data_IF_108200661217
#
_entry.id   IF_108200661217
#
_cell.length_a   1.000
_cell.length_b   1.000
_cell.length_c   1.000
_cell.angle_alpha   90.00
_cell.angle_beta   90.00
_cell.angle_gamma   90.00
#
_symmetry.space_group_name_H-M   'P 1'
#
loop_
_entity.id
_entity.type
_entity.pdbx_description
1 polymer ?
#
# COMPACT_ATOMS: atom_id res chain seq x y z
N UNK A 1 10.52 3.42 -7.48
CA UNK A 1 10.49 2.01 -6.79
C UNK A 1 9.15 1.12 -7.60
N UNK A 2 8.61 1.41 -8.22
CA UNK A 2 7.41 0.91 -8.80
C UNK A 2 7.86 -0.46 -9.45
N UNK A 3 8.66 -0.01 -10.42
CA UNK A 3 10.05 -1.21 -10.80
C UNK A 3 10.10 -2.45 -10.12
N UNK A 4 10.56 -2.33 -8.71
CA UNK A 4 11.06 -3.41 -7.72
C UNK A 4 10.52 -4.23 -7.99
N UNK A 5 8.95 -3.86 -7.29
CA UNK A 5 7.67 -4.47 -6.66
C UNK A 5 7.45 -5.55 -7.80
N UNK A 6 7.11 -4.63 -8.98
CA UNK A 6 6.71 -5.25 -10.24
C UNK A 6 7.60 -6.62 -10.75
N UNK A 7 9.10 -6.44 -10.83
CA UNK A 7 10.47 -7.04 -10.86
C UNK A 7 9.80 -8.56 -10.13
N UNK A 8 10.16 -8.13 -8.54
CA UNK A 8 9.58 -9.56 -7.80
C UNK A 8 8.05 -10.01 -7.78
N UNK A 9 7.37 -9.27 -8.09
CA UNK A 9 5.72 -9.93 -8.09
C UNK A 9 5.92 -10.93 -9.57
N UNK A 10 6.93 -10.52 -10.53
CA UNK A 10 6.85 -11.10 -11.79
C UNK A 10 7.67 -12.87 -11.11
N UNK A 11 8.41 -12.33 -10.70
CA UNK A 11 9.64 -13.73 -10.49
C UNK A 11 8.95 -14.43 -9.61
N UNK A 12 8.22 -14.07 -8.60
CA UNK A 12 7.10 -15.10 -7.44
C UNK A 12 6.01 -15.52 -8.15
N UNK A 13 5.17 -14.38 -8.62
CA UNK A 13 3.58 -15.36 -8.72
C UNK A 13 3.55 -15.96 -10.36
N UNK A 14 2.67 -16.89 -10.72
CA UNK A 14 2.42 -17.95 -11.63
C UNK A 14 2.10 -16.48 -12.88
N UNK A 15 2.29 -16.67 -14.11
CA UNK A 15 2.52 -15.80 -15.77
C UNK A 15 1.19 -14.81 -15.78
N UNK A 16 0.08 -15.62 -15.45
CA UNK A 16 -0.96 -15.00 -15.49
C UNK A 16 -1.60 -13.34 -15.19
N UNK A 17 -1.61 -12.58 -15.86
CA UNK A 17 -2.28 -11.89 -16.72
C UNK A 17 -1.58 -10.79 -16.15
N UNK A 18 -1.28 -9.30 -16.97
CA UNK A 18 -1.61 -7.97 -16.99
C UNK A 18 -2.55 -7.68 -15.59
N UNK A 19 -2.79 -8.27 -14.57
CA UNK A 19 -3.64 -8.06 -13.24
C UNK A 19 -3.43 -6.76 -12.65
N UNK A 20 -4.21 -5.47 -12.96
CA UNK A 20 -3.91 -4.31 -13.05
C UNK A 20 -3.67 -4.45 -11.25
N UNK A 21 -3.04 -3.34 -10.65
CA UNK A 21 -2.96 -3.37 -9.14
C UNK A 21 -3.72 -2.58 -8.68
N UNK A 22 -3.55 -2.44 -7.29
CA UNK A 22 -4.70 -2.06 -6.54
C UNK A 22 -5.27 -0.69 -6.73
N UNK A 23 -3.97 0.22 -6.84
CA UNK A 23 -4.08 1.48 -7.27
C UNK A 23 -4.86 1.42 -8.62
N UNK A 24 -4.47 0.97 -9.35
CA UNK A 24 -5.35 1.22 -10.69
C UNK A 24 -6.61 0.80 -10.58
N UNK A 25 -7.08 -0.47 -9.91
CA UNK A 25 -8.40 -0.98 -9.20
C UNK A 25 -9.30 0.60 -8.82
N UNK A 26 -8.38 1.15 -7.94
CA UNK A 26 -9.11 1.72 -7.12
C UNK A 26 -9.19 3.49 -8.35
N UNK A 27 -8.56 4.13 -8.89
CA UNK A 27 -8.33 5.13 -10.61
C UNK A 27 -10.06 4.65 -10.61
N UNK A 28 -9.68 3.10 -11.42
CA UNK A 28 -11.30 2.99 -12.02
C UNK A 28 -12.24 2.63 -11.05
N UNK A 29 -12.51 2.34 -10.05
CA UNK A 29 -13.69 2.81 -9.71
C UNK A 29 -14.19 4.40 -9.27
N UNK A 30 -12.97 4.81 -9.25
CA UNK A 30 -13.15 6.43 -8.66
C UNK A 30 -13.63 7.11 -10.06
N UNK A 31 -13.60 6.70 -11.77
CA UNK A 31 -13.32 7.14 -12.68
C UNK A 31 -14.95 6.69 -13.11
N UNK A 32 -15.70 5.40 -12.72
CA UNK A 32 -17.17 4.71 -12.51
C UNK A 32 -18.07 5.57 -11.99
N UNK A 33 -17.47 5.76 -10.37
CA UNK A 33 -17.84 6.74 -9.63
C UNK A 33 -18.12 8.49 -10.36
N UNK A 34 -17.65 9.07 -11.09
CA UNK A 34 -17.61 10.04 -11.60
C UNK A 34 -18.34 10.23 -13.10
N UNK A 35 -19.04 8.86 -13.30
CA UNK A 35 -19.63 8.87 -14.42
C UNK A 35 -18.84 8.74 -15.98
N UNK A 36 -17.50 7.83 -15.55
CA UNK A 36 -16.76 8.26 -16.65
C UNK A 36 -16.46 6.72 -16.96
N UNK A 37 -17.45 6.04 -17.76
CA UNK A 37 -17.55 4.49 -18.43
C UNK A 37 -16.09 4.17 -19.91
N UNK A 38 -15.33 5.22 -20.29
CA UNK A 38 -14.27 5.10 -20.86
C UNK A 38 -13.31 4.78 -20.29
N UNK A 39 -12.79 3.34 -20.65
CA UNK A 39 -11.30 3.04 -20.12
C UNK A 39 -9.87 4.43 -20.33
N UNK A 40 -9.61 3.95 -19.10
CA UNK A 40 -8.51 4.93 -19.36
C UNK A 40 -7.43 4.21 -20.09
N UNK A 41 -6.67 4.97 -20.91
CA UNK A 41 -4.98 4.23 -21.94
C UNK A 41 -4.26 3.38 -20.52
N UNK A 42 -3.68 2.60 -21.07
CA UNK A 42 -2.62 1.78 -19.64
C UNK A 42 -1.88 2.76 -19.09
N UNK A 43 -1.06 3.45 -19.62
CA UNK A 43 0.09 4.39 -19.47
C UNK A 43 -0.46 5.23 -18.50
N UNK A 44 -1.45 6.28 -18.43
CA UNK A 44 -2.17 7.18 -17.96
C UNK A 44 -3.14 5.93 -16.30
N UNK A 45 -3.29 5.09 -16.60
CA UNK A 45 -4.07 4.46 -15.46
C UNK A 45 -2.66 4.10 -14.80
N UNK A 46 -1.65 3.39 -15.16
CA UNK A 46 -0.46 3.27 -14.12
C UNK A 46 -0.01 4.78 -13.78
N UNK A 47 0.18 5.60 -14.21
CA UNK A 47 1.09 6.88 -13.94
C UNK A 47 -0.20 7.63 -12.99
N UNK A 48 -0.88 7.24 -12.87
CA UNK A 48 -2.00 7.43 -11.96
C UNK A 48 -1.83 6.74 -10.81
N UNK A 49 -2.55 5.22 -10.81
CA UNK A 49 -1.92 4.71 -10.08
C UNK A 49 -0.57 4.27 -9.01
N UNK A 50 0.25 4.61 -9.56
CA UNK A 50 1.81 4.80 -9.27
C UNK A 50 1.80 5.91 -8.40
N UNK A 51 0.64 7.51 -8.65
CA UNK A 51 0.60 8.60 -8.39
C UNK A 51 0.00 8.29 -7.18
N UNK A 52 -0.89 7.61 -6.86
CA UNK A 52 -2.44 7.23 -5.79
C UNK A 52 -1.58 6.45 -4.80
N UNK A 53 -0.64 5.34 -5.23
CA UNK A 53 0.42 4.62 -4.04
C UNK A 53 1.46 5.35 -3.67
N UNK A 54 2.33 6.23 -4.05
CA UNK A 54 2.73 6.73 -3.73
C UNK A 54 2.58 8.09 -2.54
N UNK A 55 1.68 8.97 -2.88
CA UNK A 55 0.97 9.92 -2.30
C UNK A 55 -0.17 9.26 -1.12
N UNK A 56 -0.30 7.94 -1.07
CA UNK A 56 -0.94 7.48 0.16
C UNK A 56 -0.40 6.84 1.23
N UNK A 57 1.09 6.35 0.63
CA UNK A 57 2.10 6.02 1.14
C UNK A 57 2.67 7.08 1.85
N UNK A 58 2.82 8.21 1.14
CA UNK A 58 3.26 9.62 2.04
C UNK A 58 2.25 10.20 3.21
N UNK A 59 1.26 10.11 2.54
CA UNK A 59 0.33 10.18 3.82
C UNK A 59 0.34 9.59 5.19
N UNK A 60 -0.19 8.41 5.03
CA UNK A 60 0.36 7.25 6.11
C UNK A 60 1.62 7.15 7.13
N UNK A 61 2.47 7.79 6.43
CA UNK A 61 4.31 7.77 6.57
C UNK A 61 3.94 9.32 7.82
N UNK A 62 3.39 10.10 7.41
CA UNK A 62 2.81 11.66 7.74
C UNK A 62 2.16 11.44 9.13
N UNK A 63 1.14 10.65 8.99
CA UNK A 63 0.50 10.09 9.97
C UNK A 63 0.65 9.36 11.13
N UNK A 64 2.08 8.38 10.80
CA UNK A 64 2.43 7.46 11.92
C UNK A 64 3.42 8.83 12.78
N UNK A 65 3.97 9.60 12.03
CA UNK A 65 5.29 10.74 12.55
C UNK A 65 3.96 11.47 13.56
N UNK A 66 2.95 11.80 13.03
CA UNK A 66 2.19 12.51 14.40
C UNK A 66 1.73 11.74 15.30
N UNK A 67 1.23 10.52 15.06
CA UNK A 67 0.51 9.71 16.37
C UNK A 67 1.66 9.15 17.26
N UNK A 68 3.11 9.28 16.58
CA UNK A 68 4.39 8.70 17.85
C UNK A 68 5.21 9.66 18.31
N UNK A 69 4.76 11.37 17.69
CA UNK A 69 5.62 12.31 18.40
C UNK A 69 5.40 12.23 19.36
N UNK A 70 6.75 12.62 20.52
CA UNK A 70 6.97 12.40 21.68
C UNK A 70 6.79 11.04 22.46
N UNK A 71 6.79 9.73 21.75
CA UNK A 71 6.33 8.94 22.16
C UNK A 71 7.58 7.41 21.88
N UNK A 72 8.35 7.95 21.06
CA UNK A 72 9.39 7.24 20.46
C UNK A 72 9.54 5.91 20.74
N UNK A 73 8.41 5.07 20.39
CA UNK A 73 8.32 3.83 20.42
C UNK A 73 9.46 3.10 19.56
N UNK A 74 9.25 2.14 19.90
CA UNK A 74 10.84 1.13 19.18
C UNK A 74 10.16 0.34 17.81
N UNK A 75 10.92 0.78 17.01
CA UNK A 75 10.67 1.09 15.71
C UNK A 75 10.90 -0.34 14.89
N UNK A 76 11.08 -1.11 15.48
CA UNK A 76 11.09 -2.77 14.93
C UNK A 76 9.44 -3.12 15.37
N UNK A 77 8.67 -2.06 16.71
CA UNK A 77 7.48 -2.93 16.65
C UNK A 77 6.32 -1.74 16.42
N UNK A 78 6.56 -0.32 16.57
CA UNK A 78 5.18 0.72 16.34
C UNK A 78 5.13 0.66 14.89
N UNK A 79 6.45 0.92 14.01
CA UNK A 79 6.08 0.56 12.47
C UNK A 79 5.07 -0.60 11.91
N UNK A 80 5.91 -2.04 12.39
CA UNK A 80 5.14 -3.23 11.90
C UNK A 80 3.59 -2.78 12.29
N UNK A 81 3.56 -2.85 13.19
CA UNK A 81 2.27 -3.05 14.16
C UNK A 81 1.11 -1.90 13.24
N UNK A 82 1.98 -0.32 13.24
CA UNK A 82 0.80 0.44 12.86
C UNK A 82 0.25 -0.21 10.90
N UNK A 83 1.78 -0.61 9.89
CA UNK A 83 0.67 -1.14 9.15
C UNK A 83 0.56 -2.03 9.25
N UNK A 84 0.88 -3.09 9.73
CA UNK A 84 -0.38 -3.94 10.06
C UNK A 84 -1.96 -4.09 10.05
N UNK A 85 -2.02 -2.93 10.97
CA UNK A 85 -2.99 -2.67 11.22
C UNK A 85 -4.24 -1.35 10.02
N UNK A 86 -3.19 -0.65 9.94
CA UNK A 86 -3.62 -0.21 8.36
C UNK A 86 -3.83 -1.11 7.09
N UNK A 87 -3.10 -2.23 7.11
CA UNK A 87 -3.21 -2.92 6.27
C UNK A 87 -4.92 -4.14 6.26
N UNK A 88 -4.37 -4.38 7.74
CA UNK A 88 -5.87 -4.86 7.93
C UNK A 88 -7.05 -4.41 7.73
N UNK A 89 -6.98 -3.06 8.39
CA UNK A 89 -8.06 -2.54 8.46
C UNK A 89 -9.01 -1.91 6.60
N UNK A 90 -7.72 -1.71 5.95
CA UNK A 90 -7.97 -1.36 4.69
C UNK A 90 -8.64 -2.39 3.66
N UNK A 91 -7.42 -3.46 3.44
CA UNK A 91 -7.57 -4.87 2.66
C UNK A 91 -8.84 -5.52 3.08
N UNK A 92 -9.16 -5.93 4.66
CA UNK A 92 -9.94 -6.47 5.09
C UNK A 92 -11.63 -5.69 5.37
N UNK A 93 -11.60 -4.44 5.21
CA UNK A 93 -12.55 -3.40 5.36
C UNK A 93 -13.06 -2.46 4.31
N UNK A 94 -12.26 -1.21 3.85
CA UNK A 94 -12.15 -0.10 3.49
C UNK A 94 -12.71 -0.85 1.61
N UNK A 95 -11.27 -1.87 1.56
CA UNK A 95 -11.22 -2.10 0.08
C UNK A 95 -12.30 -2.60 -0.52
N UNK A 96 -12.70 -3.86 0.20
CA UNK A 96 -14.09 -4.66 0.17
C UNK A 96 -15.31 -3.48 -0.04
N UNK A 97 -15.91 -3.02 0.72
CA UNK A 97 -16.73 -2.32 0.83
C UNK A 97 -17.15 -1.18 0.03
N UNK A 98 -15.56 -0.77 -0.68
CA UNK A 98 -15.54 0.43 -1.89
C UNK A 98 -15.72 -0.56 -2.82
N UNK A 99 -15.83 -2.19 -3.36
CA UNK A 99 -15.96 -2.79 -4.17
C UNK A 99 -14.70 -2.55 -5.08
N UNK A 100 -13.43 -2.50 -4.33
CA UNK A 100 -12.16 -2.42 -5.40
C UNK A 100 -11.56 -3.85 -5.41
N UNK A 101 -11.96 -3.99 -4.67
CA UNK A 101 -11.66 -6.00 -4.31
C UNK A 101 -11.79 -7.05 -3.61
N UNK A 102 -12.01 -8.01 -3.79
CA UNK A 102 -12.08 -9.03 -2.00
C UNK A 102 -11.50 -8.89 -1.10
N UNK A 103 -11.46 -9.35 0.20
CA UNK A 103 -11.01 -9.34 1.23
C UNK A 103 -10.12 -9.96 1.07
N UNK A 104 -8.53 -10.04 1.86
CA UNK A 104 -7.65 -11.32 2.12
C UNK A 104 -8.14 -12.79 2.38
N UNK A 105 -9.08 -12.93 3.17
CA UNK A 105 -9.60 -14.45 3.45
C UNK A 105 -9.92 -14.92 2.06
N UNK A 106 -10.17 -14.38 0.92
CA UNK A 106 -10.46 -15.13 -0.50
C UNK A 106 -8.97 -15.83 -0.92
N UNK A 107 -8.11 -14.96 -0.68
CA UNK A 107 -6.79 -15.05 -1.37
C UNK A 107 -5.75 -16.20 -0.68
N UNK A 108 -5.01 -16.67 -1.73
CA UNK A 108 -3.95 -17.49 -1.86
C UNK A 108 -3.14 -16.97 -0.50
N UNK A 109 -2.57 -18.16 0.35
CA UNK A 109 -1.83 -18.05 1.54
C UNK A 109 -0.57 -17.26 1.23
N UNK A 110 0.21 -17.47 0.10
CA UNK A 110 1.28 -16.69 -0.37
C UNK A 110 0.80 -15.37 -1.04
N UNK A 111 0.29 -15.01 -2.04
CA UNK A 111 -0.48 -13.37 -1.81
C UNK A 111 -0.99 -12.79 -0.76
N UNK A 112 -1.56 -13.34 0.52
CA UNK A 112 -2.26 -12.78 2.04
C UNK A 112 -0.46 -12.96 2.58
N UNK A 113 0.89 -13.56 2.38
CA UNK A 113 1.59 -13.61 3.27
C UNK A 113 2.27 -12.23 2.73
N UNK A 114 2.49 -12.17 0.91
CA UNK A 114 3.54 -11.24 0.25
C UNK A 114 3.25 -10.18 0.52
N UNK A 115 1.64 -9.91 0.47
CA UNK A 115 1.00 -8.25 0.67
C UNK A 115 1.14 -8.18 2.04
N UNK A 116 1.26 -8.93 2.96
CA UNK A 116 1.50 -8.42 4.50
C UNK A 116 2.91 -8.23 4.69
N UNK A 117 3.22 -9.19 4.15
CA UNK A 117 5.04 -8.70 4.27
C UNK A 117 5.35 -7.03 4.09
N UNK A 118 5.07 -6.70 2.56
CA UNK A 118 5.21 -5.74 2.17
C UNK A 118 4.81 -4.66 2.83
N UNK A 119 3.94 -4.35 3.42
CA UNK A 119 3.13 -3.24 4.25
C UNK A 119 4.15 -3.16 5.25
N UNK A 120 4.49 -4.60 6.02
CA UNK A 120 5.01 -4.49 7.59
C UNK A 120 6.50 -4.18 7.23
N UNK A 121 6.76 -4.43 6.27
CA UNK A 121 8.01 -3.66 5.60
C UNK A 121 8.70 -2.32 5.52
N UNK A 122 7.33 -2.27 4.90
CA UNK A 122 7.35 -0.57 4.67
C UNK A 122 6.81 0.61 5.78
N UNK A 123 5.95 0.09 6.53
CA UNK A 123 6.19 0.21 8.01
C UNK A 123 7.24 0.40 9.15
N UNK A 124 7.79 -0.98 9.15
CA UNK A 124 9.41 -1.07 9.45
C UNK A 124 10.43 0.63 9.06
N UNK A 125 10.68 0.21 7.48
CA UNK A 125 11.52 1.66 7.54
C UNK A 125 10.89 2.86 7.43
N UNK A 126 9.40 3.20 7.43
CA UNK A 126 9.41 4.55 7.66
C UNK A 126 9.15 4.73 9.25
N UNK A 127 9.15 4.17 10.33
CA UNK A 127 9.81 3.89 11.55
C UNK A 127 11.63 4.24 11.98
N UNK A 128 12.30 3.19 11.16
CA UNK A 128 14.00 3.23 11.01
C UNK A 128 13.88 4.84 10.39
N UNK A 129 13.45 5.56 9.26
CA UNK A 129 13.62 6.95 8.89
C UNK A 129 13.72 7.89 9.77
N UNK A 130 11.92 7.62 9.99
CA UNK A 130 11.45 8.63 11.22
C UNK A 130 12.93 9.09 12.55
N UNK A 131 12.69 7.85 13.23
CA UNK A 131 13.89 7.22 14.13
C UNK A 131 15.37 7.87 13.82
N UNK A 132 15.99 8.16 12.57
CA UNK A 132 17.27 8.44 12.19
C UNK A 132 17.08 9.97 11.93
N UNK A 133 16.40 10.41 11.50
CA UNK A 133 15.60 11.78 10.94
C UNK A 133 15.57 12.48 12.96
N UNK A 134 15.13 12.17 13.49
CA UNK A 134 14.91 12.56 14.96
C UNK A 134 16.26 13.18 15.85
N UNK A 135 16.75 11.71 15.45
CA UNK A 135 18.48 11.43 15.74
C UNK A 135 19.55 12.48 15.36
N UNK A 136 19.10 12.87 14.29
CA UNK A 136 19.79 14.38 13.51
C UNK A 136 19.64 15.77 14.02
N UNK A 137 18.25 15.80 14.67
CA UNK A 137 17.68 16.91 15.07
C UNK A 137 17.83 17.61 16.71
N UNK A 138 18.61 16.70 17.10
CA UNK A 138 18.78 16.26 18.31
C UNK A 138 20.07 17.04 18.95
#
# INVERSE_FOLDING_TARGET
MAGAITTLRRALLPPDHLVKTHPEKVIERLFEALGRTDPLDVVTRRRLGDLIHFGYGALWGATYAVVTRGRRPNPFVGGPLYAALLWGTNFGGLMPLLGVQSGPWTWNGREFAFTGVAHVTYGTVTALVLDALDRRGS
#
